data_IF_997014684018
#
_entry.id   IF_997014684018
#
_cell.length_a   1.000
_cell.length_b   1.000
_cell.length_c   1.000
_cell.angle_alpha   90.00
_cell.angle_beta   90.00
_cell.angle_gamma   90.00
#
_symmetry.space_group_name_H-M   'P 1'
#
loop_
_entity.id
_entity.type
_entity.pdbx_description
1 polymer ?
#
# COMPACT_ATOMS: atom_id res chain seq x y z
N UNK A 1 36.88 11.09 34.93
CA UNK A 1 36.30 9.80 34.05
C UNK A 1 35.07 9.47 34.66
N UNK A 2 34.72 9.82 35.90
CA UNK A 2 33.65 9.64 36.27
C UNK A 2 32.18 10.50 35.66
N UNK A 3 32.43 11.82 35.78
CA UNK A 3 31.55 13.08 34.89
C UNK A 3 31.28 12.49 33.54
N UNK A 4 31.92 12.21 32.50
CA UNK A 4 31.89 11.85 31.17
C UNK A 4 31.25 10.55 31.20
N UNK A 5 31.15 9.41 31.74
CA UNK A 5 30.32 8.01 31.62
C UNK A 5 29.31 8.53 31.87
N UNK A 6 28.70 9.36 33.08
CA UNK A 6 27.60 9.99 33.64
C UNK A 6 26.78 10.95 32.79
N UNK A 7 27.81 11.45 32.12
CA UNK A 7 27.07 12.87 31.01
C UNK A 7 26.40 11.69 30.09
N UNK A 8 27.32 10.99 29.18
CA UNK A 8 26.89 10.13 28.24
C UNK A 8 25.53 9.02 27.89
N UNK A 9 25.38 8.62 29.38
CA UNK A 9 24.22 7.75 29.61
C UNK A 9 22.77 8.60 29.69
N UNK A 10 23.41 9.70 30.70
CA UNK A 10 22.25 11.10 31.10
C UNK A 10 21.77 11.51 29.43
N UNK A 11 22.79 11.49 28.44
CA UNK A 11 22.12 12.28 26.95
C UNK A 11 21.23 11.15 26.46
N UNK A 12 21.86 9.73 26.42
CA UNK A 12 20.87 8.54 26.06
C UNK A 12 19.59 8.53 26.70
N UNK A 13 19.30 8.31 28.00
CA UNK A 13 18.28 8.32 28.67
C UNK A 13 17.08 9.76 28.22
N UNK A 14 17.70 10.83 28.26
CA UNK A 14 17.18 11.51 28.18
C UNK A 14 16.22 11.46 26.38
N UNK A 15 17.77 11.55 25.30
CA UNK A 15 17.11 10.94 23.86
C UNK A 15 16.15 10.57 23.88
N UNK A 16 16.59 8.93 24.58
CA UNK A 16 15.37 8.19 24.28
C UNK A 16 13.88 8.17 24.89
N UNK A 17 14.21 8.89 25.71
CA UNK A 17 12.60 9.41 26.61
C UNK A 17 11.39 10.36 25.82
N UNK A 18 12.27 10.87 24.94
CA UNK A 18 11.90 11.72 23.70
C UNK A 18 11.43 11.15 22.56
N UNK A 19 12.17 9.96 22.41
CA UNK A 19 11.87 8.91 21.49
C UNK A 19 10.18 8.72 21.92
N UNK A 20 10.14 7.82 22.59
CA UNK A 20 8.75 7.08 23.44
C UNK A 20 7.52 8.80 23.36
N UNK A 21 8.12 9.81 23.36
CA UNK A 21 6.93 10.74 23.26
C UNK A 21 7.17 11.63 21.52
N UNK A 22 7.50 10.89 21.15
CA UNK A 22 7.80 10.71 19.21
C UNK A 22 8.10 12.25 18.83
N UNK A 23 9.07 13.11 19.94
CA UNK A 23 10.02 14.20 19.56
C UNK A 23 11.06 14.03 18.99
N UNK A 24 10.99 13.69 17.90
CA UNK A 24 11.98 12.82 16.87
C UNK A 24 13.13 13.92 16.96
N UNK A 25 13.18 15.33 16.93
CA UNK A 25 14.00 16.18 16.75
C UNK A 25 14.60 16.55 18.11
N UNK A 26 14.04 16.57 18.99
CA UNK A 26 14.64 16.71 20.75
C UNK A 26 15.47 15.49 20.93
N UNK A 27 14.63 14.47 20.63
CA UNK A 27 15.78 13.07 20.68
C UNK A 27 17.05 13.15 19.90
N UNK A 28 16.99 13.84 18.80
CA UNK A 28 18.22 13.72 17.75
C UNK A 28 19.13 14.44 18.22
N UNK A 29 18.81 16.03 18.62
CA UNK A 29 19.78 17.09 19.26
C UNK A 29 20.15 16.43 21.31
N UNK A 30 19.75 15.59 21.58
CA UNK A 30 20.07 14.54 22.94
C UNK A 30 21.23 13.67 22.27
N UNK A 31 20.78 12.57 21.66
CA UNK A 31 21.79 11.62 21.66
C UNK A 31 22.75 12.46 20.42
N UNK A 32 22.62 12.72 19.65
CA UNK A 32 23.94 13.96 18.91
C UNK A 32 25.18 14.25 19.72
N UNK A 33 24.57 14.56 21.31
CA UNK A 33 25.25 14.92 22.37
C UNK A 33 25.76 13.85 22.74
N UNK A 34 25.37 12.69 23.24
CA UNK A 34 25.72 11.50 23.35
C UNK A 34 26.51 10.97 22.91
N UNK A 35 26.38 11.04 21.28
CA UNK A 35 27.44 10.62 20.23
C UNK A 35 28.91 11.62 20.37
N UNK A 36 28.98 12.43 20.22
CA UNK A 36 29.78 13.33 20.78
C UNK A 36 30.82 13.02 21.77
N UNK A 37 30.18 12.40 22.85
CA UNK A 37 31.16 12.03 23.88
C UNK A 37 32.27 10.79 23.42
N UNK A 38 33.11 10.79 24.25
CA UNK A 38 34.34 9.83 23.88
C UNK A 38 34.10 8.60 23.32
N UNK A 39 33.19 7.70 23.91
CA UNK A 39 32.50 6.50 23.55
C UNK A 39 31.48 6.57 22.65
N UNK A 40 30.78 7.55 22.13
CA UNK A 40 29.25 7.31 21.91
C UNK A 40 30.05 7.09 19.91
N UNK A 41 30.93 7.23 19.76
CA UNK A 41 31.09 6.95 17.70
C UNK A 41 31.13 5.41 18.08
N UNK A 42 31.41 4.80 19.20
CA UNK A 42 31.90 3.28 18.97
C UNK A 42 30.44 2.06 19.59
N UNK A 43 29.63 3.06 19.77
CA UNK A 43 28.31 2.33 20.90
C UNK A 43 27.30 2.05 19.87
N UNK A 44 26.99 0.80 19.30
CA UNK A 44 26.31 0.64 18.44
C UNK A 44 25.07 0.70 18.13
N UNK A 45 24.47 0.48 19.65
CA UNK A 45 23.05 1.18 20.07
C UNK A 45 22.65 2.52 19.86
N UNK A 46 23.79 3.79 20.34
CA UNK A 46 23.62 4.82 20.24
C UNK A 46 23.39 5.18 18.43
N UNK A 47 24.25 4.48 17.58
CA UNK A 47 24.37 4.41 16.54
C UNK A 47 23.03 4.46 15.81
N UNK A 48 22.33 3.20 16.29
CA UNK A 48 21.47 2.82 15.76
C UNK A 48 19.83 3.68 15.86
N UNK A 49 20.11 4.26 17.04
CA UNK A 49 18.90 5.02 17.17
C UNK A 49 19.30 6.18 16.37
N UNK A 50 20.32 6.70 16.46
CA UNK A 50 20.49 7.93 15.25
C UNK A 50 19.65 7.60 14.27
N UNK A 51 20.38 6.75 13.72
CA UNK A 51 20.13 6.16 12.41
C UNK A 51 18.40 6.39 12.39
N UNK A 52 17.80 5.11 13.34
CA UNK A 52 16.31 5.35 13.04
C UNK A 52 15.83 6.62 13.49
N UNK A 53 16.26 7.82 13.93
CA UNK A 53 15.63 9.13 14.53
C UNK A 53 16.02 9.67 12.96
N UNK A 54 17.42 9.72 12.16
CA UNK A 54 17.45 10.35 10.60
C UNK A 54 16.56 9.95 9.83
N UNK A 55 15.63 8.42 9.85
CA UNK A 55 14.75 7.70 8.87
C UNK A 55 13.41 8.53 9.64
N UNK A 56 13.31 8.43 10.73
CA UNK A 56 12.16 9.43 11.02
C UNK A 56 11.87 11.15 10.83
N UNK A 57 12.98 11.28 10.47
CA UNK A 57 12.69 12.97 9.94
C UNK A 57 12.63 13.11 8.49
N UNK A 58 12.91 11.91 7.74
CA UNK A 58 13.34 11.63 6.35
C UNK A 58 14.86 12.26 5.95
N UNK A 59 15.42 12.18 6.62
CA UNK A 59 16.72 12.28 6.18
C UNK A 59 17.96 11.08 5.79
N UNK A 60 17.64 10.53 4.96
CA UNK A 60 17.66 9.38 4.19
C UNK A 60 19.75 9.26 4.46
N UNK A 61 19.81 10.33 3.96
CA UNK A 61 21.54 10.16 3.53
C UNK A 61 22.39 10.33 5.35
N UNK A 62 21.53 10.56 5.78
CA UNK A 62 22.59 10.64 7.33
C UNK A 62 21.94 9.23 8.06
N UNK A 63 20.36 8.46 7.93
CA UNK A 63 20.47 7.36 8.52
C UNK A 63 21.64 6.12 7.68
N UNK A 64 21.27 6.45 6.66
CA UNK A 64 22.10 5.89 5.87
C UNK A 64 23.77 5.54 6.11
N UNK A 65 24.23 6.24 6.33
CA UNK A 65 25.68 6.77 7.36
C UNK A 65 25.38 6.34 8.25
N UNK A 66 24.91 6.47 9.23
CA UNK A 66 24.47 5.55 10.23
C UNK A 66 24.68 3.92 10.60
N UNK A 67 23.63 3.66 9.60
CA UNK A 67 23.83 2.01 9.63
C UNK A 67 24.93 1.74 8.81
N UNK A 68 25.85 2.38 7.74
CA UNK A 68 26.81 1.94 7.24
C UNK A 68 28.29 2.09 7.84
N UNK A 69 28.19 2.98 9.35
CA UNK A 69 29.26 3.30 10.29
C UNK A 69 28.76 1.69 11.46
N UNK A 70 27.92 1.25 11.49
CA UNK A 70 27.26 -0.06 12.46
C UNK A 70 27.53 -1.43 11.87
N UNK A 71 27.80 -0.83 10.45
CA UNK A 71 28.17 -2.42 9.98
C UNK A 71 30.06 -2.19 10.02
N UNK A 72 30.60 -1.07 10.04
CA UNK A 72 31.99 -0.82 9.84
C UNK A 72 32.95 -1.71 11.25
N UNK A 73 31.60 -1.64 12.55
CA UNK A 73 31.94 -1.68 13.43
C UNK A 73 31.64 -3.18 14.01
N UNK A 74 30.12 -3.84 13.58
CA UNK A 74 29.88 -4.86 13.78
C UNK A 74 29.04 -5.69 12.12
N UNK A 75 29.94 -6.34 10.98
CA UNK A 75 29.30 -6.59 10.26
C UNK A 75 28.54 -7.80 9.99
N UNK A 76 27.96 -7.68 11.42
CA UNK A 76 26.39 -9.24 11.58
C UNK A 76 25.47 -8.39 11.86
N UNK A 77 25.58 -7.08 12.17
CA UNK A 77 24.32 -6.52 12.69
C UNK A 77 23.19 -6.55 12.09
N UNK A 78 22.13 -7.67 12.25
CA UNK A 78 20.94 -7.74 11.03
C UNK A 78 20.15 -6.16 10.97
N UNK A 79 19.30 -5.89 11.94
CA UNK A 79 19.28 -4.61 12.32
C UNK A 79 19.83 -3.18 10.79
N UNK A 80 21.03 -3.39 10.99
CA UNK A 80 21.51 -2.44 9.95
C UNK A 80 21.11 -2.77 8.59
N UNK A 81 21.57 -4.10 8.43
CA UNK A 81 20.97 -4.15 6.98
C UNK A 81 19.81 -4.51 7.08
N UNK A 82 19.04 -4.57 7.57
CA UNK A 82 17.05 -4.30 7.71
C UNK A 82 17.16 -2.99 7.12
N UNK A 83 17.75 -1.82 7.74
CA UNK A 83 17.38 -0.50 7.65
C UNK A 83 18.06 -0.14 6.46
N UNK A 84 19.20 -0.44 6.34
CA UNK A 84 19.58 0.12 4.41
C UNK A 84 18.84 -0.59 3.34
N UNK A 85 18.21 -1.67 4.31
CA UNK A 85 16.92 -2.28 2.57
C UNK A 85 16.10 -1.79 2.44
N UNK A 86 15.54 -0.99 3.99
CA UNK A 86 14.28 0.25 3.96
C UNK A 86 14.77 1.29 3.27
N UNK A 87 15.59 2.08 3.77
CA UNK A 87 16.28 3.31 2.66
C UNK A 87 16.45 3.01 0.53
N UNK A 88 16.61 1.92 0.61
CA UNK A 88 16.89 1.05 -0.80
C UNK A 88 15.70 0.75 -1.26
N UNK A 89 14.79 0.62 -0.74
CA UNK A 89 13.40 0.03 -1.20
C UNK A 89 12.64 1.60 -1.39
N UNK A 90 12.01 2.36 -0.37
CA UNK A 90 12.12 3.98 -0.69
C UNK A 90 12.37 4.74 -1.78
N UNK A 91 13.55 4.11 -2.22
CA UNK A 91 14.38 4.56 -3.31
C UNK A 91 13.84 4.11 -4.47
N UNK A 92 13.23 3.20 -4.71
CA UNK A 92 12.88 1.81 -5.71
C UNK A 92 14.16 1.41 -6.02
N UNK A 93 15.39 1.09 -5.46
CA UNK A 93 16.10 0.56 -5.53
C UNK A 93 16.36 -0.67 -4.91
N UNK A 94 15.08 -1.47 -5.94
CA UNK A 94 14.58 -2.86 -5.36
C UNK A 94 15.56 -4.06 -5.18
N UNK A 95 16.68 -4.10 -6.27
CA UNK A 95 18.05 -4.88 -5.97
C UNK A 95 18.78 -5.21 -4.61
N UNK A 96 19.32 -3.51 -4.61
CA UNK A 96 20.03 -3.31 -3.64
C UNK A 96 19.18 -3.42 -2.16
N UNK A 97 17.98 -3.28 -2.45
CA UNK A 97 16.79 -3.80 -0.98
C UNK A 97 17.19 -5.26 -0.71
N UNK A 98 16.91 -5.63 -2.00
CA UNK A 98 16.75 -7.68 -1.79
C UNK A 98 18.25 -7.72 -1.42
N UNK A 99 19.33 -7.46 -1.65
CA UNK A 99 20.61 -7.81 -1.32
C UNK A 99 21.09 -7.83 0.52
N UNK A 100 20.17 -6.25 0.89
CA UNK A 100 20.01 -6.13 2.41
C UNK A 100 19.53 -6.87 2.94
N UNK A 101 17.96 -7.31 2.81
CA UNK A 101 17.21 -7.61 3.25
C UNK A 101 18.09 -9.24 3.58
N UNK A 102 18.62 -9.88 2.16
CA UNK A 102 19.12 -11.42 2.30
C UNK A 102 20.03 -11.12 3.83
N UNK A 103 21.08 -10.47 3.69
CA UNK A 103 22.06 -9.98 4.80
C UNK A 103 21.77 -9.91 5.88
N UNK A 104 20.35 -9.28 6.33
CA UNK A 104 19.70 -9.07 7.67
C UNK A 104 19.57 -10.30 7.98
N UNK A 105 18.77 -11.83 7.21
CA UNK A 105 18.20 -12.41 7.44
C UNK A 105 19.51 -13.74 7.40
N UNK A 106 20.85 -14.00 7.14
CA UNK A 106 21.64 -14.17 6.82
C UNK A 106 22.16 -14.08 8.61
N UNK A 107 22.18 -13.07 8.75
CA UNK A 107 22.47 -13.01 10.13
C UNK A 107 21.41 -13.04 11.25
N UNK A 108 20.45 -12.95 10.87
CA UNK A 108 19.42 -13.48 12.24
C UNK A 108 18.15 -13.97 11.25
N UNK A 109 17.98 -15.32 11.38
CA UNK A 109 16.88 -16.16 10.57
C UNK A 109 15.89 -16.41 11.10
N UNK A 110 15.27 -15.52 12.36
CA UNK A 110 14.23 -14.90 12.75
C UNK A 110 13.56 -13.57 12.71
N UNK A 111 14.35 -12.48 11.70
CA UNK A 111 13.96 -11.27 11.76
C UNK A 111 12.94 -11.51 10.54
N UNK A 112 11.59 -11.76 11.15
CA UNK A 112 10.15 -11.29 10.31
C UNK A 112 9.88 -10.55 9.52
N UNK A 113 10.41 -9.00 10.29
CA UNK A 113 10.27 -7.79 9.65
C UNK A 113 10.95 -7.70 8.00
N UNK A 114 12.19 -8.50 8.08
CA UNK A 114 12.84 -8.63 6.96
C UNK A 114 12.81 -9.37 5.85
N UNK A 115 12.38 -10.58 5.87
CA UNK A 115 11.57 -11.91 4.75
C UNK A 115 10.03 -10.87 4.57
N UNK A 116 9.43 -10.34 5.42
CA UNK A 116 8.01 -9.12 4.52
C UNK A 116 8.85 -8.55 3.49
N UNK A 117 9.52 -7.57 4.18
CA UNK A 117 10.17 -6.39 3.08
C UNK A 117 10.77 -7.00 2.09
N UNK A 118 11.63 -7.94 2.52
CA UNK A 118 12.16 -9.18 1.00
C UNK A 118 11.13 -9.29 0.01
N UNK A 119 9.66 -9.91 0.45
CA UNK A 119 8.82 -10.83 -0.08
C UNK A 119 7.97 -8.98 -0.68
N UNK A 120 8.49 -8.13 -0.17
CA UNK A 120 7.62 -7.06 -0.98
C UNK A 120 8.50 -6.50 -1.98
N UNK A 121 9.35 -6.33 -2.05
CA UNK A 121 11.04 -5.76 -3.13
C UNK A 121 11.13 -7.30 -4.45
N UNK A 122 10.61 -8.41 -3.74
CA UNK A 122 10.45 -9.47 -5.14
C UNK A 122 8.74 -9.27 -5.76
N UNK A 123 7.82 -8.75 -4.80
CA UNK A 123 6.66 -8.36 -5.53
C UNK A 123 6.57 -7.36 -6.70
N UNK A 124 7.31 -6.31 -6.20
CA UNK A 124 7.33 -5.08 -6.55
C UNK A 124 8.15 -5.30 -8.10
N UNK A 125 9.73 -6.15 -8.31
CA UNK A 125 9.95 -6.80 -9.59
C UNK A 125 9.31 -7.85 -9.73
N UNK A 126 8.02 -7.87 -10.05
CA UNK A 126 7.40 -9.06 -10.37
C UNK A 126 7.79 -10.47 -9.78
N UNK A 127 9.11 -10.75 -9.11
CA UNK A 127 9.21 -12.23 -9.07
C UNK A 127 8.31 -12.68 -7.84
N UNK A 128 7.13 -13.11 -8.18
CA UNK A 128 5.81 -13.28 -7.32
C UNK A 128 6.51 -15.30 -7.23
N UNK A 129 7.66 -15.61 -7.46
CA UNK A 129 7.74 -16.88 -6.73
C UNK A 129 8.59 -17.12 -5.67
N UNK A 130 9.81 -15.66 -5.59
CA UNK A 130 10.17 -15.46 -4.13
C UNK A 130 9.55 -14.57 -3.40
N UNK A 131 8.57 -13.81 -3.61
CA UNK A 131 7.52 -13.14 -2.89
C UNK A 131 6.69 -14.22 -1.81
N UNK A 132 6.39 -15.20 -2.64
CA UNK A 132 5.82 -16.13 -2.05
C UNK A 132 6.49 -16.87 -0.84
N UNK A 133 7.58 -17.77 -1.20
CA UNK A 133 8.53 -17.93 -0.68
C UNK A 133 8.92 -17.18 0.94
N UNK A 134 8.76 -16.00 0.82
CA UNK A 134 9.66 -14.98 1.82
C UNK A 134 8.20 -14.55 2.43
N UNK A 135 7.27 -14.58 1.88
CA UNK A 135 5.83 -14.25 2.62
C UNK A 135 5.61 -15.70 3.36
N UNK A 136 5.69 -17.10 2.75
CA UNK A 136 5.77 -18.02 3.68
C UNK A 136 6.48 -18.19 5.24
N UNK A 137 7.60 -17.38 4.58
CA UNK A 137 8.87 -17.58 5.82
C UNK A 137 7.95 -16.49 6.97
N UNK A 138 7.80 -15.19 6.83
CA UNK A 138 6.89 -14.79 7.62
C UNK A 138 5.86 -15.24 8.20
N UNK A 139 4.75 -16.42 7.04
CA UNK A 139 3.75 -16.81 8.07
C UNK A 139 4.32 -18.20 8.91
N UNK A 140 5.55 -18.73 9.28
CA UNK A 140 6.60 -19.99 9.77
C UNK A 140 6.52 -18.57 10.88
N UNK A 141 6.97 -17.85 11.06
CA UNK A 141 7.49 -17.03 11.85
C UNK A 141 6.32 -16.67 12.73
N UNK A 142 5.39 -16.24 12.11
CA UNK A 142 4.01 -15.34 12.96
C UNK A 142 2.30 -15.85 11.99
N UNK A 143 2.33 -16.52 12.45
CA UNK A 143 0.36 -17.20 11.31
C UNK A 143 -0.14 -16.19 11.53
N UNK A 144 -0.24 -15.33 12.27
CA UNK A 144 -1.30 -14.28 12.24
C UNK A 144 -0.85 -12.51 12.03
N UNK A 145 0.20 -12.83 11.24
CA UNK A 145 0.64 -11.69 9.84
C UNK A 145 -0.31 -11.44 9.35
N UNK A 146 -1.10 -10.38 9.42
CA UNK A 146 -2.17 -9.58 8.57
C UNK A 146 -1.80 -9.46 7.39
N UNK A 147 -0.32 -9.02 7.24
CA UNK A 147 -0.37 -8.13 5.76
C UNK A 147 0.26 -9.46 4.70
N UNK A 148 1.11 -10.22 5.45
CA UNK A 148 1.53 -11.36 4.71
C UNK A 148 0.49 -12.11 4.26
N UNK A 149 -0.92 -12.62 5.11
CA UNK A 149 -1.86 -12.92 4.25
C UNK A 149 -2.06 -12.33 3.53
N UNK A 150 -2.61 -11.30 3.13
CA UNK A 150 -2.95 -10.41 2.77
C UNK A 150 -2.45 -10.05 0.98
N UNK A 151 -1.01 -10.09 1.37
CA UNK A 151 -0.37 -9.92 0.29
C UNK A 151 -0.61 -11.28 -0.51
N UNK A 152 -0.12 -12.34 -0.04
CA UNK A 152 -0.34 -13.90 -0.51
C UNK A 152 -1.63 -13.88 -1.38
N UNK A 153 -2.85 -13.66 -0.61
CA UNK A 153 -3.94 -13.36 -1.50
C UNK A 153 -4.03 -12.84 -2.22
N UNK A 154 -3.48 -11.39 -2.50
CA UNK A 154 -3.38 -10.60 -3.78
C UNK A 154 -2.60 -11.32 -4.91
N UNK A 155 -1.71 -11.82 -4.61
CA UNK A 155 -0.47 -13.00 -5.27
C UNK A 155 -1.09 -14.06 -5.99
N UNK A 156 -1.79 -14.32 -5.41
CA UNK A 156 -2.17 -15.57 -5.89
C UNK A 156 -3.39 -15.69 -6.63
N UNK A 157 -4.22 -14.40 -6.71
CA UNK A 157 -5.41 -14.05 -7.27
C UNK A 157 -4.63 -13.59 -8.89
N UNK A 158 -3.22 -12.86 -8.64
CA UNK A 158 -2.54 -12.47 -10.09
C UNK A 158 -2.17 -13.35 -10.50
N UNK A 159 -1.34 -14.65 -9.94
CA UNK A 159 -1.43 -16.43 -10.73
C UNK A 159 -2.54 -17.09 -11.04
N UNK A 160 -4.19 -16.02 -10.77
CA UNK A 160 -5.29 -16.94 -11.30
C UNK A 160 -5.66 -17.90 -10.58
N UNK A 161 -5.43 -18.16 -9.17
CA UNK A 161 -5.64 -19.13 -8.27
C UNK A 161 -6.33 -18.46 -7.35
N UNK A 162 -7.61 -18.08 -7.80
CA UNK A 162 -8.42 -17.35 -6.79
C UNK A 162 -8.81 -18.06 -5.76
N UNK A 163 -9.16 -19.07 -5.23
CA UNK A 163 -9.09 -20.22 -5.01
C UNK A 163 -7.96 -19.98 -3.52
N UNK A 164 -6.55 -20.27 -3.59
CA UNK A 164 -6.01 -19.88 -2.50
C UNK A 164 -6.15 -18.34 -2.44
N UNK A 165 -6.17 -17.77 -2.92
CA UNK A 165 -6.33 -16.36 -3.08
C UNK A 165 -7.27 -15.81 -2.17
N UNK A 166 -8.55 -17.05 -2.23
CA UNK A 166 -9.44 -16.21 -1.30
C UNK A 166 -9.29 -17.04 0.29
N UNK A 167 -8.81 -18.24 0.16
CA UNK A 167 -8.67 -18.86 2.04
C UNK A 167 -7.47 -18.15 2.74
N UNK A 168 -6.18 -17.60 1.40
CA UNK A 168 -5.39 -16.30 2.48
C UNK A 168 -5.99 -14.84 2.88
N UNK A 169 -7.20 -14.46 2.45
CA UNK A 169 -7.66 -13.63 2.48
C UNK A 169 -8.64 -13.21 3.19
N UNK A 170 -9.38 -14.76 3.65
CA UNK A 170 -10.56 -15.17 4.59
C UNK A 170 -9.00 -14.93 6.12
N UNK A 171 -8.21 -15.77 6.09
CA UNK A 171 -7.39 -15.34 7.05
C UNK A 171 -6.87 -13.94 7.66
N UNK A 172 -6.51 -13.13 6.64
CA UNK A 172 -6.52 -11.89 6.91
C UNK A 172 -8.08 -11.21 7.44
N UNK A 173 -8.82 -11.42 6.51
CA UNK A 173 -10.29 -11.20 7.48
C UNK A 173 -10.77 -11.04 8.76
N UNK A 174 -9.87 -12.72 9.16
CA UNK A 174 -10.33 -13.33 10.35
C UNK A 174 -9.37 -12.34 11.50
N UNK A 175 -8.61 -11.35 11.16
CA UNK A 175 -7.03 -10.94 12.01
C UNK A 175 -7.53 -9.34 12.09
N UNK A 176 -8.34 -8.72 10.67
CA UNK A 176 -9.39 -7.52 11.10
C UNK A 176 -10.22 -7.47 10.22
N UNK A 177 -11.72 -7.66 10.90
CA UNK A 177 -13.27 -8.02 10.15
C UNK A 177 -13.61 -6.74 9.54
N UNK A 178 -12.57 -5.68 10.29
CA UNK A 178 -13.43 -4.02 9.47
C UNK A 178 -12.30 -3.30 8.74
N UNK A 179 -11.43 -3.78 8.20
CA UNK A 179 -10.31 -3.65 7.04
C UNK A 179 -11.29 -3.48 5.74
N UNK A 180 -11.54 -2.29 5.27
CA UNK A 180 -12.08 -2.21 3.87
C UNK A 180 -11.50 -2.52 3.10
N UNK A 181 -10.15 -2.55 2.74
CA UNK A 181 -9.52 -3.06 1.49
C UNK A 181 -9.11 -4.52 1.52
N UNK A 182 -9.56 -5.35 2.47
CA UNK A 182 -9.61 -6.70 2.58
C UNK A 182 -10.92 -7.48 2.17
N UNK A 183 -12.34 -6.52 3.18
CA UNK A 183 -13.61 -6.73 3.00
C UNK A 183 -13.36 -6.89 0.92
N UNK A 184 -13.24 -5.61 0.46
CA UNK A 184 -12.95 -4.79 -0.97
C UNK A 184 -12.68 -6.07 -1.94
N UNK A 185 -11.28 -6.76 -1.61
CA UNK A 185 -10.51 -8.08 -2.06
C UNK A 185 -11.51 -9.44 -2.11
N UNK A 186 -11.88 -9.55 -0.61
CA UNK A 186 -13.04 -10.83 -0.77
C UNK A 186 -14.47 -10.75 -1.28
N UNK A 187 -14.39 -9.30 -1.43
CA UNK A 187 -15.67 -9.30 -2.83
C UNK A 187 -15.43 -9.48 -4.24
N UNK A 188 -14.23 -8.74 -4.54
CA UNK A 188 -13.81 -9.15 -5.75
C UNK A 188 -13.22 -11.15 -5.89
N UNK A 189 -12.48 -11.34 -4.88
CA UNK A 189 -12.41 -12.90 -5.28
C UNK A 189 -13.68 -13.57 -4.97
N UNK A 190 -15.03 -13.50 -3.88
CA UNK A 190 -15.98 -14.05 -4.27
C UNK A 190 -16.78 -13.87 -5.49
N UNK A 191 -16.61 -12.74 -6.47
CA UNK A 191 -17.49 -12.36 -7.73
C UNK A 191 -16.48 -13.29 -8.77
N UNK A 192 -14.75 -13.44 -8.93
CA UNK A 192 -14.24 -14.57 -9.82
C UNK A 192 -15.09 -15.61 -9.37
N UNK A 193 -14.86 -16.33 -8.30
CA UNK A 193 -15.52 -17.68 -7.71
C UNK A 193 -17.11 -17.94 -8.17
N UNK A 194 -17.52 -17.05 -8.77
CA UNK A 194 -19.13 -16.96 -9.01
C UNK A 194 -20.42 -17.07 -7.91
N UNK A 195 -19.69 -16.64 -6.70
CA UNK A 195 -20.72 -16.07 -5.64
C UNK A 195 -20.76 -14.39 -5.55
N UNK A 196 -21.88 -13.99 -6.31
CA UNK A 196 -22.03 -12.45 -6.93
C UNK A 196 -22.70 -11.80 -5.24
N UNK A 197 -23.69 -12.78 -4.84
CA UNK A 197 -24.18 -12.31 -3.29
C UNK A 197 -23.27 -12.16 -2.32
N UNK A 198 -22.64 -12.95 -2.49
CA UNK A 198 -21.06 -13.04 -1.23
C UNK A 198 -20.31 -11.65 -1.86
N UNK A 199 -20.39 -11.36 -2.85
CA UNK A 199 -19.55 -10.35 -3.56
C UNK A 199 -19.73 -8.98 -2.95
N UNK A 200 -21.67 -8.65 -3.22
CA UNK A 200 -22.31 -7.73 -3.27
C UNK A 200 -22.26 -7.17 -1.59
N UNK A 201 -22.40 -8.54 -0.77
CA UNK A 201 -22.43 -8.65 0.55
C UNK A 201 -21.28 -7.68 1.35
N UNK A 202 -20.03 -8.16 0.70
CA UNK A 202 -18.72 -7.77 1.35
C UNK A 202 -18.30 -5.94 0.65
N UNK A 203 -18.67 -5.87 -0.46
CA UNK A 203 -18.66 -4.43 -1.36
C UNK A 203 -19.04 -3.85 -0.45
N UNK A 204 -20.68 -3.76 -0.06
CA UNK A 204 -21.43 -3.33 1.28
C UNK A 204 -20.91 -2.79 2.30
N UNK A 205 -19.98 -4.02 2.68
CA UNK A 205 -19.42 -3.75 4.25
C UNK A 205 -17.87 -3.17 4.01
N UNK A 206 -17.29 -3.28 2.81
CA UNK A 206 -16.21 -2.31 2.52
C UNK A 206 -16.97 -0.80 2.58
N UNK A 207 -17.75 -0.27 1.79
CA UNK A 207 -18.74 0.90 2.08
C UNK A 207 -18.73 1.69 3.26
N UNK A 208 -19.30 0.84 3.92
CA UNK A 208 -20.05 0.69 5.54
C UNK A 208 -18.77 1.33 6.06
N UNK A 209 -17.36 0.64 5.84
CA UNK A 209 -16.28 1.00 6.81
C UNK A 209 -15.42 1.78 6.53
N UNK A 210 -15.46 2.42 4.93
CA UNK A 210 -14.76 3.53 4.25
C UNK A 210 -15.80 3.86 2.71
N UNK A 211 -16.18 4.59 3.27
CA UNK A 211 -17.38 5.87 2.17
C UNK A 211 -16.67 6.07 1.29
N UNK A 212 -15.07 6.59 1.36
CA UNK A 212 -14.07 6.93 0.47
C UNK A 212 -12.93 6.75 -0.27
N UNK A 213 -13.94 5.14 -0.46
CA UNK A 213 -12.85 4.15 -1.30
C UNK A 213 -13.75 3.81 -2.40
N UNK A 214 -13.54 4.59 -3.73
CA UNK A 214 -14.63 4.44 -4.57
C UNK A 214 -14.52 3.19 -4.98
N UNK A 215 -13.57 2.23 -5.42
CA UNK A 215 -13.34 1.23 -5.75
C UNK A 215 -14.49 -0.24 -5.44
N UNK A 216 -15.03 0.41 -4.59
CA UNK A 216 -16.30 -0.70 -4.02
C UNK A 216 -17.71 -0.34 -4.41
N UNK A 217 -17.61 0.90 -4.92
CA UNK A 217 -19.05 1.28 -5.45
C UNK A 217 -19.08 1.30 -6.89
N UNK A 218 -17.54 0.93 -7.65
CA UNK A 218 -17.61 0.71 -8.85
C UNK A 218 -17.60 -1.09 -8.76
N UNK A 219 -17.20 -1.81 -8.13
CA UNK A 219 -17.17 -3.42 -8.42
C UNK A 219 -18.54 -3.32 -8.36
N UNK A 220 -19.37 -3.26 -7.24
CA UNK A 220 -20.75 -3.25 -7.02
C UNK A 220 -21.53 -3.12 -8.25
N UNK A 221 -21.59 -1.95 -8.59
CA UNK A 221 -22.13 -1.67 -9.95
C UNK A 221 -22.60 -2.57 -10.99
N UNK A 222 -20.93 -2.46 -11.59
CA UNK A 222 -20.61 -3.69 -12.46
C UNK A 222 -21.38 -4.80 -12.30
N UNK A 223 -21.46 -5.44 -11.39
CA UNK A 223 -22.39 -6.36 -10.82
C UNK A 223 -23.68 -6.45 -11.73
N UNK A 224 -24.43 -5.26 -11.09
CA UNK A 224 -25.28 -5.11 -12.12
C UNK A 224 -25.34 -4.42 -13.44
N UNK A 225 -24.41 -4.22 -14.23
CA UNK A 225 -24.11 -4.00 -15.41
C UNK A 225 -24.32 -5.18 -15.83
N UNK A 226 -23.46 -6.11 -15.30
CA UNK A 226 -23.28 -7.21 -16.30
C UNK A 226 -24.90 -8.24 -16.35
N UNK A 227 -25.74 -7.92 -15.37
CA UNK A 227 -27.02 -8.15 -15.21
C UNK A 227 -28.12 -7.11 -16.09
N UNK A 228 -27.45 -6.81 -17.02
CA UNK A 228 -28.29 -5.32 -17.40
C UNK A 228 -29.22 -4.34 -16.96
N UNK A 229 -29.20 -4.60 -15.30
CA UNK A 229 -29.62 -3.84 -14.16
C UNK A 229 -29.05 -2.64 -14.59
N UNK A 230 -28.61 -1.40 -14.78
CA UNK A 230 -28.65 -0.28 -15.45
C UNK A 230 -28.92 0.74 -14.25
N UNK A 231 -30.21 0.12 -14.13
CA UNK A 231 -30.70 1.74 -13.41
C UNK A 231 -30.38 1.13 -11.74
N UNK A 232 -30.22 0.13 -11.25
CA UNK A 232 -29.41 -0.28 -10.09
C UNK A 232 -27.92 0.24 -10.13
N UNK A 233 -26.94 0.14 -11.22
CA UNK A 233 -25.95 0.30 -11.44
C UNK A 233 -25.81 1.69 -10.98
N UNK A 234 -26.22 2.51 -11.97
CA UNK A 234 -26.47 4.34 -11.67
C UNK A 234 -26.81 4.45 -9.97
N UNK A 235 -27.90 3.94 -9.44
CA UNK A 235 -27.91 4.22 -8.15
C UNK A 235 -27.04 4.13 -7.38
N UNK A 236 -26.18 2.93 -7.69
CA UNK A 236 -24.76 2.86 -6.88
C UNK A 236 -23.74 3.60 -7.26
N UNK A 237 -23.51 3.90 -7.98
CA UNK A 237 -22.48 4.89 -8.72
C UNK A 237 -22.40 6.85 -8.12
N UNK A 238 -24.06 6.71 -8.23
CA UNK A 238 -24.49 7.95 -7.96
C UNK A 238 -24.34 8.39 -5.95
N UNK A 239 -24.25 6.98 -5.54
CA UNK A 239 -24.06 6.84 -4.19
C UNK A 239 -22.14 7.30 -3.95
N UNK A 240 -21.63 6.77 -4.91
CA UNK A 240 -20.35 6.61 -5.58
C UNK A 240 -19.86 8.34 -4.95
N UNK A 241 -20.47 8.60 -6.37
CA UNK A 241 -19.78 9.84 -6.85
C UNK A 241 -20.29 11.01 -5.19
N UNK A 242 -21.27 10.63 -4.62
CA UNK A 242 -21.39 11.63 -3.62
C UNK A 242 -20.64 11.61 -2.36
N UNK A 243 -19.83 10.65 -2.53
CA UNK A 243 -18.73 10.62 -0.96
C UNK A 243 -17.54 10.99 -1.84
N UNK A 244 -17.61 10.87 -3.11
CA UNK A 244 -15.69 10.86 -3.72
C UNK A 244 -16.48 11.52 -4.93
N UNK A 245 -16.94 13.30 -5.34
CA UNK A 245 -16.86 13.72 -6.30
C UNK A 245 -15.87 14.40 -7.26
N UNK A 246 -14.46 13.79 -6.44
CA UNK A 246 -13.34 14.37 -7.70
C UNK A 246 -12.97 12.61 -8.40
N UNK A 247 -13.42 11.64 -8.48
CA UNK A 247 -13.22 10.54 -9.27
C UNK A 247 -13.66 10.50 -10.25
N UNK A 248 -12.93 10.65 -11.42
CA UNK A 248 -13.26 10.63 -12.73
C UNK A 248 -13.78 9.23 -13.56
N UNK A 249 -13.18 8.27 -12.69
CA UNK A 249 -13.67 7.22 -13.26
C UNK A 249 -15.13 6.84 -13.39
N UNK A 250 -15.61 7.34 -12.16
CA UNK A 250 -16.94 7.03 -11.44
C UNK A 250 -18.02 7.78 -12.55
N UNK A 251 -18.12 8.88 -13.37
CA UNK A 251 -18.65 9.67 -13.96
C UNK A 251 -18.34 8.95 -15.17
N UNK A 252 -17.32 8.54 -15.43
CA UNK A 252 -16.87 7.88 -16.65
C UNK A 252 -17.58 6.46 -17.05
N UNK A 253 -17.72 5.45 -15.98
CA UNK A 253 -18.67 4.09 -15.63
C UNK A 253 -19.99 4.38 -15.80
N UNK A 254 -20.24 5.58 -15.09
CA UNK A 254 -22.29 6.20 -15.46
C UNK A 254 -22.43 6.60 -16.53
N UNK A 255 -21.50 7.36 -17.61
CA UNK A 255 -21.81 7.95 -18.51
C UNK A 255 -22.20 6.68 -19.54
N UNK A 256 -21.43 5.54 -19.74
CA UNK A 256 -21.53 3.68 -19.83
C UNK A 256 -22.74 3.01 -19.69
N UNK A 257 -23.21 3.36 -18.46
CA UNK A 257 -24.80 3.15 -17.60
C UNK A 257 -25.88 3.71 -18.50
N UNK A 258 -25.79 4.81 -18.57
CA UNK A 258 -26.34 6.10 -19.28
C UNK A 258 -26.38 5.97 -20.88
N UNK A 259 -25.54 5.66 -21.86
CA UNK A 259 -25.57 5.45 -22.82
C UNK A 259 -26.04 4.04 -22.92
N UNK A 260 -26.11 2.97 -22.40
CA UNK A 260 -26.27 1.59 -22.51
C UNK A 260 -28.52 2.14 -22.62
N UNK A 261 -28.59 2.71 -21.62
CA UNK A 261 -30.36 3.40 -21.37
C UNK A 261 -30.64 4.54 -22.49
N UNK A 262 -29.82 4.78 -23.33
CA UNK A 262 -30.11 5.85 -24.08
C UNK A 262 -30.08 7.28 -23.39
N UNK A 263 -29.97 7.81 -22.43
CA UNK A 263 -29.87 8.80 -21.86
C UNK A 263 -28.28 9.68 -22.23
N UNK A 264 -28.39 9.90 -23.51
CA UNK A 264 -27.28 10.43 -24.45
C UNK A 264 -26.75 12.08 -23.68
N UNK A 265 -27.57 12.67 -23.65
CA UNK A 265 -26.99 13.75 -22.77
C UNK A 265 -26.42 13.71 -21.17
N UNK A 266 -27.26 12.85 -20.48
CA UNK A 266 -26.54 12.34 -19.47
C UNK A 266 -25.48 12.05 -19.39
N UNK A 267 -25.27 10.90 -20.44
CA UNK A 267 -23.81 10.30 -20.49
C UNK A 267 -22.94 11.08 -21.29
N UNK A 268 -23.28 12.25 -22.29
CA UNK A 268 -22.34 13.49 -22.70
C UNK A 268 -21.94 14.26 -21.59
N UNK A 269 -22.75 14.52 -19.96
CA UNK A 269 -22.26 15.46 -19.31
C UNK A 269 -21.21 14.55 -18.32
N UNK A 270 -21.18 13.66 -18.06
CA UNK A 270 -20.72 12.50 -17.23
C UNK A 270 -19.26 12.44 -17.91
N UNK A 271 -19.23 12.37 -19.72
CA UNK A 271 -17.98 12.41 -20.00
C UNK A 271 -17.30 13.59 -19.92
N UNK A 272 -18.00 14.58 -20.12
CA UNK A 272 -16.97 15.84 -19.93
C UNK A 272 -16.88 16.11 -18.29
N UNK A 273 -17.07 15.73 -17.04
CA UNK A 273 -17.05 15.73 -15.96
C UNK A 273 -15.97 15.20 -15.80
N UNK A 274 -16.00 13.51 -16.06
CA UNK A 274 -14.60 12.90 -16.33
C UNK A 274 -13.67 13.63 -16.62
N UNK A 275 -13.08 13.97 -17.94
CA UNK A 275 -12.55 14.64 -18.82
C UNK A 275 -11.82 15.82 -17.62
N UNK A 276 -12.80 16.69 -17.58
CA UNK A 276 -12.25 17.65 -16.77
C UNK A 276 -11.60 17.40 -15.23
N UNK A 277 -11.97 16.10 -14.83
CA UNK A 277 -11.45 15.73 -13.34
C UNK A 277 -10.02 15.11 -13.75
N UNK A 278 -10.08 14.27 -14.87
CA UNK A 278 -8.37 13.87 -15.36
C UNK A 278 -8.61 13.37 -16.53
N UNK A 279 -7.78 14.07 -17.62
CA UNK A 279 -7.81 13.92 -18.98
C UNK A 279 -7.32 12.57 -19.13
N UNK A 280 -6.28 11.66 -18.95
CA UNK A 280 -6.09 10.50 -19.13
C UNK A 280 -7.41 9.66 -19.93
N UNK A 281 -8.32 9.87 -19.53
CA UNK A 281 -9.30 8.82 -20.21
C UNK A 281 -10.16 9.62 -21.59
N UNK A 282 -9.20 10.61 -21.90
CA UNK A 282 -9.58 11.29 -23.54
C UNK A 282 -9.42 10.13 -24.57
N UNK A 283 -8.05 9.65 -24.73
CA UNK A 283 -7.67 8.96 -25.66
C UNK A 283 -8.65 7.63 -25.38
N UNK A 284 -8.91 7.43 -24.44
CA UNK A 284 -9.18 5.43 -23.81
C UNK A 284 -10.98 6.16 -24.10
N UNK A 285 -11.71 7.12 -24.35
CA UNK A 285 -13.44 7.41 -24.29
C UNK A 285 -13.32 7.50 -25.83
N UNK A 286 -12.21 7.83 -26.54
CA UNK A 286 -12.41 8.21 -27.90
C UNK A 286 -12.65 6.80 -28.72
N UNK A 287 -12.25 5.58 -28.20
CA UNK A 287 -12.00 4.52 -29.22
C UNK A 287 -13.30 3.32 -27.98
N UNK A 288 -13.73 3.74 -26.64
CA UNK A 288 -14.63 2.74 -26.47
C UNK A 288 -16.16 2.51 -26.92
N UNK A 289 -16.53 1.50 -27.32
CA UNK A 289 -17.64 1.31 -28.10
C UNK A 289 -18.77 1.57 -27.11
N UNK A 290 -18.94 1.37 -25.88
CA UNK A 290 -20.07 1.32 -24.65
C UNK A 290 -20.10 3.16 -25.38
N UNK A 291 -19.96 4.18 -25.77
CA UNK A 291 -20.25 5.58 -25.84
C UNK A 291 -20.43 5.98 -27.41
N UNK A 292 -19.99 5.11 -28.06
CA UNK A 292 -20.47 5.31 -29.86
C UNK A 292 -21.56 5.87 -30.06
N UNK A 293 -22.48 6.15 -29.40
CA UNK A 293 -23.58 6.65 -29.37
C UNK A 293 -23.76 8.26 -28.94
N UNK A 294 -23.19 8.79 -28.03
CA UNK A 294 -22.88 10.10 -27.70
C UNK A 294 -21.92 10.62 -28.65
N UNK A 295 -21.19 9.70 -29.67
CA UNK A 295 -20.34 10.76 -30.60
C UNK A 295 -21.09 11.05 -31.73
N UNK A 296 -22.00 10.55 -31.99
CA UNK A 296 -23.07 11.20 -32.60
C UNK A 296 -23.75 12.42 -32.85
N UNK A 297 -23.54 12.75 -31.28
CA UNK A 297 -23.94 14.13 -30.75
C UNK A 297 -23.38 15.46 -31.25
N UNK A 298 -24.05 16.05 -31.81
CA UNK A 298 -23.40 17.19 -32.17
C UNK A 298 -22.38 18.66 -31.23
N UNK A 299 -23.16 18.22 -29.72
CA UNK A 299 -22.27 18.71 -28.89
C UNK A 299 -20.86 17.90 -28.54
N UNK A 300 -21.14 16.57 -28.81
CA UNK A 300 -19.09 15.74 -28.73
C UNK A 300 -18.49 16.31 -29.87
N UNK A 301 -18.73 16.26 -31.18
CA UNK A 301 -18.09 16.82 -32.34
C UNK A 301 -17.87 18.04 -32.17
N UNK A 302 -18.25 18.91 -31.29
CA UNK A 302 -17.63 20.25 -31.26
C UNK A 302 -16.58 19.99 -30.22
N UNK A 303 -16.40 19.52 -29.63
CA UNK A 303 -15.42 19.19 -27.89
C UNK A 303 -14.26 18.46 -28.46
N UNK A 304 -14.67 17.23 -29.44
CA UNK A 304 -13.45 16.16 -29.81
C UNK A 304 -13.09 16.36 -31.11
N UNK A 305 -13.37 16.93 -31.73
CA UNK A 305 -13.40 16.71 -33.67
C UNK A 305 -12.28 18.68 -33.64
#
# INVERSE_FOLDING_TARGET
MLDNTYMFENYISIGRSFVAEKNYLKALKFLKKAYACPNGKKDIDLILDLAFLYDKIADFNSAEKMYKMVLDIDNTCAIAYYGLGIIYDDDELYEEAIECYKKAIENDNKYEKAYFFLANAYDELGNKEEAIKNYTEVLKLNSKDLWANANLGCIYDELGDTRLAFKYMEKALELSPRHFRILFNMGVFSKKLGNEEAAIEYYKKSIEVEPYYPYSYLNYAVIYREKEDYMKAIEIINEGIKENPEEGFLYYNRACFYAAISELDLALNDVFKSIKLNDFFVEYMKKDRELDRIRTLERYKKIFN
#
